data_IF_258875894308
#
_entry.id   IF_258875894308
#
_cell.length_a   1.000
_cell.length_b   1.000
_cell.length_c   1.000
_cell.angle_alpha   90.00
_cell.angle_beta   90.00
_cell.angle_gamma   90.00
#
_symmetry.space_group_name_H-M   'P 1'
#
loop_
_entity.id
_entity.type
_entity.pdbx_description
1 polymer ?
#
# COMPACT_ATOMS: atom_id res chain seq x y z
N UNK A 1 -6.02 5.18 -15.04
CA UNK A 1 -5.89 6.54 -15.40
C UNK A 1 -7.54 6.92 -16.15
N UNK A 2 -8.56 6.10 -15.27
CA UNK A 2 -9.52 6.40 -16.25
C UNK A 2 -10.26 7.67 -15.12
N UNK A 3 -9.64 7.67 -13.55
CA UNK A 3 -10.17 8.98 -12.80
C UNK A 3 -9.51 9.99 -13.23
N UNK A 4 -8.28 10.14 -14.25
CA UNK A 4 -8.20 11.36 -14.98
C UNK A 4 -8.58 12.05 -16.20
N UNK A 5 -9.17 10.89 -16.75
CA UNK A 5 -10.50 11.21 -18.10
C UNK A 5 -11.24 11.63 -17.65
N UNK A 6 -11.60 11.43 -16.57
CA UNK A 6 -12.90 11.61 -15.77
C UNK A 6 -12.84 13.15 -15.23
N UNK A 7 -11.95 13.48 -15.14
CA UNK A 7 -11.56 15.02 -15.06
C UNK A 7 -10.85 15.33 -13.25
N UNK A 8 -10.74 14.31 -12.96
CA UNK A 8 -10.01 14.20 -11.68
C UNK A 8 -8.63 14.60 -11.67
N UNK A 9 -8.06 15.73 -10.76
CA UNK A 9 -6.97 15.97 -10.71
C UNK A 9 -5.99 16.09 -10.10
N UNK A 10 -6.52 15.57 -8.40
CA UNK A 10 -5.91 15.27 -7.35
C UNK A 10 -6.37 13.89 -6.80
N UNK A 11 -5.47 12.71 -7.19
CA UNK A 11 -5.66 11.37 -6.63
C UNK A 11 -4.34 11.04 -5.42
N UNK A 12 -5.29 10.63 -4.34
CA UNK A 12 -4.39 10.36 -3.12
C UNK A 12 -4.32 8.15 -3.97
N UNK A 13 -3.09 8.07 -3.32
CA UNK A 13 -3.12 6.41 -4.06
C UNK A 13 -2.79 5.67 -3.02
N UNK A 14 -3.19 4.60 -1.89
CA UNK A 14 -2.84 4.84 -0.56
C UNK A 14 -2.05 3.13 -0.67
N UNK A 15 -0.58 3.18 -0.15
CA UNK A 15 -0.46 1.59 -0.41
C UNK A 15 -0.96 0.22 0.50
N UNK A 16 -0.61 -0.58 0.11
CA UNK A 16 -1.04 -1.97 1.32
C UNK A 16 -0.67 -2.28 2.11
N UNK A 17 -1.71 -2.05 3.74
CA UNK A 17 -0.86 -2.13 5.00
C UNK A 17 -0.22 -3.51 5.27
N UNK A 18 0.38 -4.37 6.38
CA UNK A 18 1.43 -5.02 6.51
C UNK A 18 -0.24 -6.26 6.74
N UNK A 19 -0.43 -6.59 5.03
CA UNK A 19 -1.43 -7.78 5.56
C UNK A 19 -0.84 -8.84 6.69
N UNK A 20 0.20 -9.41 6.22
CA UNK A 20 0.68 -10.70 6.78
C UNK A 20 0.66 -10.21 8.47
N UNK A 21 -0.01 -9.14 8.92
CA UNK A 21 -0.60 -9.10 10.65
C UNK A 21 -2.38 -9.16 10.89
N UNK A 22 -2.90 -9.04 9.59
CA UNK A 22 -4.48 -9.45 9.83
C UNK A 22 -4.82 -10.41 10.37
N UNK A 23 -5.70 -10.45 10.95
CA UNK A 23 -6.85 -11.86 12.12
C UNK A 23 -6.83 -13.32 10.90
N UNK A 24 -6.92 -12.74 9.62
CA UNK A 24 -7.20 -13.95 8.50
C UNK A 24 -6.03 -14.62 8.53
N UNK A 25 -4.32 -13.81 8.25
CA UNK A 25 -3.30 -14.04 8.01
C UNK A 25 -3.03 -14.86 9.15
N UNK A 26 -2.97 -14.52 10.06
CA UNK A 26 -2.76 -14.94 11.43
C UNK A 26 -3.65 -16.37 11.76
N UNK A 27 -4.64 -16.64 11.44
CA UNK A 27 -5.13 -17.77 11.72
C UNK A 27 -5.43 -18.76 10.79
N UNK A 28 -5.00 -18.15 9.33
CA UNK A 28 -4.52 -19.13 8.05
C UNK A 28 -3.54 -20.08 8.25
N UNK A 29 -2.86 -18.84 9.03
CA UNK A 29 -0.86 -19.53 9.12
C UNK A 29 -0.53 -20.17 10.52
N UNK A 30 -1.63 -20.32 11.26
CA UNK A 30 -1.45 -20.86 12.55
C UNK A 30 -0.57 -20.26 13.36
N UNK A 31 -0.47 -18.68 13.61
CA UNK A 31 1.03 -18.19 13.85
C UNK A 31 -0.30 -17.78 15.63
N UNK A 32 0.27 -18.60 16.33
CA UNK A 32 -0.24 -18.43 17.62
C UNK A 32 0.56 -17.29 18.44
N UNK A 33 2.02 -17.23 18.05
CA UNK A 33 3.26 -16.25 18.82
C UNK A 33 2.32 -14.66 18.40
N UNK A 34 0.89 -14.57 17.65
CA UNK A 34 0.86 -13.12 17.30
C UNK A 34 1.97 -12.12 16.15
N UNK A 35 2.83 -13.34 15.45
CA UNK A 35 4.12 -12.52 14.71
C UNK A 35 3.63 -13.30 13.20
N UNK A 36 3.53 -11.89 12.70
CA UNK A 36 3.30 -11.65 11.37
C UNK A 36 3.49 -12.62 10.26
N UNK A 37 3.19 -12.59 9.42
CA UNK A 37 3.44 -13.39 8.30
C UNK A 37 4.55 -12.95 7.22
N UNK A 38 6.04 -13.29 7.45
CA UNK A 38 6.86 -12.46 6.85
C UNK A 38 6.73 -12.65 5.00
N UNK A 39 5.72 -13.47 4.54
CA UNK A 39 6.04 -14.07 2.97
C UNK A 39 4.99 -12.67 2.49
N UNK A 40 3.62 -12.74 3.21
CA UNK A 40 2.52 -11.72 2.95
C UNK A 40 3.00 -10.23 3.32
N UNK A 41 4.17 -10.19 4.54
CA UNK A 41 4.43 -8.67 3.98
C UNK A 41 5.06 -8.53 3.22
N UNK A 42 6.06 -9.07 2.58
CA UNK A 42 7.18 -8.90 1.31
C UNK A 42 6.41 -8.79 0.40
N UNK A 43 5.53 -9.27 -0.03
CA UNK A 43 4.49 -9.02 -0.82
C UNK A 43 3.62 -7.77 -1.48
N UNK A 44 3.44 -7.38 0.10
CA UNK A 44 2.58 -6.01 0.45
C UNK A 44 3.97 -5.05 0.12
N UNK A 45 5.09 -5.02 0.44
CA UNK A 45 6.17 -4.38 0.58
C UNK A 45 6.78 -4.39 -1.36
N UNK A 46 6.35 -5.49 -2.07
CA UNK A 46 6.80 -5.71 -3.34
C UNK A 46 6.14 -4.72 -3.66
N UNK A 47 4.83 -4.77 -3.87
CA UNK A 47 3.64 -4.27 -4.57
C UNK A 47 3.57 -2.56 -4.34
N UNK A 48 3.83 -2.08 -2.50
CA UNK A 48 4.11 -0.58 -2.65
C UNK A 48 5.32 -0.02 -3.13
N UNK A 49 6.76 -0.89 -2.96
CA UNK A 49 7.81 -0.36 -3.99
C UNK A 49 7.33 0.04 -5.85
N UNK A 50 6.47 -0.75 -6.71
CA UNK A 50 5.99 -0.93 -7.75
C UNK A 50 4.90 0.21 -7.96
N UNK A 51 4.10 0.15 -7.12
CA UNK A 51 3.39 1.38 -6.74
C UNK A 51 3.82 2.86 -6.66
N UNK A 52 4.73 2.90 -5.94
CA UNK A 52 6.02 4.15 -5.83
C UNK A 52 6.30 4.35 -7.23
N UNK A 53 7.44 3.97 -7.94
CA UNK A 53 7.36 4.01 -9.50
C UNK A 53 6.48 4.24 -10.17
N UNK A 54 5.00 3.61 -10.24
CA UNK A 54 3.87 4.06 -11.23
C UNK A 54 3.51 5.57 -10.34
N UNK A 55 3.47 5.81 -9.72
CA UNK A 55 3.36 7.40 -9.13
C UNK A 55 3.63 8.40 -9.61
N UNK A 56 5.01 8.14 -9.49
CA UNK A 56 6.21 8.95 -10.60
C UNK A 56 5.91 9.15 -11.91
N UNK A 57 5.54 7.73 -12.30
CA UNK A 57 5.64 7.58 -14.01
C UNK A 57 4.28 8.49 -13.97
N UNK A 58 2.91 8.53 -13.64
CA UNK A 58 1.35 9.01 -13.71
C UNK A 58 1.80 10.58 -13.42
N UNK A 59 2.36 11.07 -12.42
CA UNK A 59 2.74 12.17 -12.47
C UNK A 59 3.80 12.67 -13.46
N UNK A 60 4.35 12.03 -14.23
CA UNK A 60 5.05 12.63 -15.43
C UNK A 60 4.32 12.70 -16.91
N UNK A 61 3.42 11.58 -16.40
CA UNK A 61 2.67 11.24 -17.86
C UNK A 61 1.11 12.03 -18.13
N UNK A 62 0.60 12.21 -17.04
CA UNK A 62 -0.41 13.07 -16.72
C UNK A 62 -0.67 14.21 -16.72
N UNK A 63 -0.19 15.24 -17.15
CA UNK A 63 -0.02 16.83 -17.12
C UNK A 63 -1.13 17.28 -16.30
N UNK A 64 -1.01 18.33 -15.75
CA UNK A 64 -2.19 19.01 -15.09
C UNK A 64 -2.83 18.15 -13.60
N UNK A 65 -2.28 16.78 -13.37
CA UNK A 65 -2.84 16.32 -12.17
C UNK A 65 -2.04 16.29 -11.41
N UNK A 66 -2.35 15.80 -10.15
CA UNK A 66 -1.20 15.23 -8.63
C UNK A 66 -1.67 14.05 -8.49
N UNK A 67 -0.29 13.33 -8.19
CA UNK A 67 -1.18 12.14 -7.96
C UNK A 67 0.03 11.82 -6.27
N UNK A 68 -0.54 11.74 -5.08
CA UNK A 68 0.18 11.70 -4.09
C UNK A 68 0.34 10.03 -3.44
N UNK A 69 1.05 9.40 -3.10
CA UNK A 69 1.50 8.33 -2.64
C UNK A 69 1.19 8.38 -1.22
N UNK A 70 -0.09 7.75 -0.23
CA UNK A 70 0.07 7.36 1.32
C UNK A 70 0.44 6.05 1.47
N UNK A 71 1.83 6.15 2.37
CA UNK A 71 2.04 4.97 3.33
C UNK A 71 1.48 4.09 4.31
N UNK A 72 0.44 3.84 4.23
CA UNK A 72 -0.59 3.08 4.82
C UNK A 72 0.55 1.94 5.39
N UNK A 73 1.69 1.26 4.91
CA UNK A 73 2.18 0.52 5.62
C UNK A 73 2.85 0.83 6.91
N UNK A 74 3.98 1.78 6.70
CA UNK A 74 4.27 2.58 8.00
C UNK A 74 3.26 2.91 8.73
N UNK A 75 1.71 3.35 8.83
CA UNK A 75 1.16 3.82 9.85
C UNK A 75 0.32 2.94 10.34
N UNK A 76 0.12 2.35 9.79
CA UNK A 76 -0.79 0.70 10.49
C UNK A 76 0.33 -0.10 11.43
N UNK A 77 1.69 -0.44 11.25
CA UNK A 77 3.18 -0.78 11.81
C UNK A 77 3.10 -0.26 13.00
N UNK A 78 3.25 1.34 13.09
CA UNK A 78 3.29 2.06 13.98
C UNK A 78 2.30 1.87 14.80
N UNK A 79 0.79 1.75 14.39
CA UNK A 79 -0.42 1.45 15.44
C UNK A 79 -0.34 0.05 16.03
N UNK A 80 0.61 -0.95 15.36
CA UNK A 80 0.89 -2.15 15.55
C UNK A 80 1.64 -2.61 16.41
N UNK A 81 3.18 -1.89 16.66
CA UNK A 81 4.15 -1.99 17.56
C UNK A 81 4.01 -1.13 18.87
N UNK A 82 3.22 -0.01 18.84
CA UNK A 82 2.45 1.01 19.59
C UNK A 82 2.25 0.10 21.23
#
# INVERSE_FOLDING_TARGET
QTLYNLGARRIIVTGVGPIGCIPYQLTLNLRRDGNCVPSANKLALDYNSALGDLILELNSKLPGSMFSYANAYNVVCDVITN
#
